data_IF_957065242513
#
_entry.id   IF_957065242513
#
_cell.length_a   1.000
_cell.length_b   1.000
_cell.length_c   1.000
_cell.angle_alpha   90.00
_cell.angle_beta   90.00
_cell.angle_gamma   90.00
#
_symmetry.space_group_name_H-M   'P 1'
#
loop_
_entity.id
_entity.type
_entity.pdbx_description
1 polymer ?
#
# COMPACT_ATOMS: atom_id res chain seq x y z
N UNK A 1 31.31 0.14 -26.79
CA UNK A 1 32.83 0.82 -27.07
C UNK A 1 32.84 1.87 -25.35
N UNK A 2 32.42 1.34 -24.50
CA UNK A 2 32.70 2.10 -23.12
C UNK A 2 34.16 2.40 -22.23
N UNK A 3 34.55 1.33 -22.70
CA UNK A 3 36.05 0.79 -21.53
C UNK A 3 37.02 2.59 -21.40
N UNK A 4 37.61 2.43 -22.77
CA UNK A 4 38.64 3.10 -22.69
C UNK A 4 38.60 4.94 -22.84
N UNK A 5 37.37 5.17 -22.80
CA UNK A 5 37.02 6.78 -22.27
C UNK A 5 36.73 6.88 -20.68
N UNK A 6 36.20 6.11 -20.05
CA UNK A 6 36.69 6.11 -18.50
C UNK A 6 37.81 6.00 -17.80
N UNK A 7 38.80 5.24 -18.31
CA UNK A 7 40.17 5.18 -18.01
C UNK A 7 41.04 6.01 -17.59
N UNK A 8 40.94 7.37 -18.00
CA UNK A 8 41.78 8.52 -17.37
C UNK A 8 40.98 9.11 -16.46
N UNK A 9 39.90 8.88 -16.19
CA UNK A 9 39.02 9.71 -15.01
C UNK A 9 39.30 8.56 -13.70
N UNK A 10 39.24 7.36 -13.85
CA UNK A 10 39.89 6.23 -13.40
C UNK A 10 41.00 6.10 -12.68
N UNK A 11 42.09 5.86 -13.74
CA UNK A 11 43.69 6.16 -13.22
C UNK A 11 43.50 7.80 -12.41
N UNK A 12 42.87 8.97 -13.03
CA UNK A 12 43.34 10.06 -12.07
C UNK A 12 43.00 10.14 -10.75
N UNK A 13 41.61 9.49 -10.26
CA UNK A 13 40.95 9.12 -9.22
C UNK A 13 41.81 8.12 -8.27
N UNK A 14 42.13 6.93 -8.63
CA UNK A 14 42.67 5.97 -7.66
C UNK A 14 43.90 6.76 -7.65
N UNK A 15 44.97 7.69 -8.41
CA UNK A 15 46.40 8.36 -8.09
C UNK A 15 45.97 9.26 -6.96
N UNK A 16 45.34 9.83 -7.44
CA UNK A 16 44.70 10.99 -6.28
C UNK A 16 44.49 9.95 -4.96
N UNK A 17 43.59 9.09 -4.55
CA UNK A 17 43.79 8.47 -3.64
C UNK A 17 44.63 8.05 -2.70
N UNK A 18 45.64 7.35 -3.86
CA UNK A 18 46.89 7.09 -2.98
C UNK A 18 47.90 8.02 -2.29
N UNK A 19 47.86 9.23 -2.89
CA UNK A 19 48.57 10.51 -2.89
C UNK A 19 47.46 10.71 -1.47
N UNK A 20 46.58 10.94 -1.27
CA UNK A 20 45.67 11.75 -0.39
C UNK A 20 45.93 10.59 1.03
N UNK A 21 45.78 9.26 0.49
CA UNK A 21 46.06 8.35 1.89
C UNK A 21 47.83 8.68 2.21
N UNK A 22 48.55 8.47 1.35
CA UNK A 22 50.08 8.68 1.62
C UNK A 22 50.33 10.11 2.52
N UNK A 23 49.41 10.61 2.44
CA UNK A 23 49.82 12.42 2.77
C UNK A 23 49.26 12.29 4.19
N UNK A 24 48.06 11.68 4.63
CA UNK A 24 47.55 11.56 5.67
C UNK A 24 48.12 10.63 6.66
N UNK A 25 48.70 9.70 6.02
CA UNK A 25 49.40 8.49 7.18
C UNK A 25 50.76 9.70 7.31
N UNK A 26 51.62 9.90 6.58
CA UNK A 26 52.83 10.69 6.62
C UNK A 26 52.47 11.88 7.72
N UNK A 27 51.82 12.54 7.82
CA UNK A 27 51.23 13.64 8.92
C UNK A 27 50.51 13.37 9.81
N UNK A 28 49.63 12.52 10.02
CA UNK A 28 49.01 11.68 11.03
C UNK A 28 49.24 10.73 11.62
N UNK A 29 50.00 10.44 10.78
CA UNK A 29 50.90 9.04 11.45
C UNK A 29 52.13 9.51 12.88
N UNK A 30 52.31 10.71 12.72
CA UNK A 30 53.37 11.53 13.50
C UNK A 30 52.79 11.87 15.27
N UNK A 31 51.21 11.92 15.27
CA UNK A 31 50.15 12.85 15.98
C UNK A 31 49.72 11.56 16.45
N UNK A 32 48.74 10.28 16.15
CA UNK A 32 48.32 9.15 16.53
C UNK A 32 48.74 8.17 16.13
N UNK A 33 48.24 7.31 16.79
CA UNK A 33 48.44 5.75 16.09
C UNK A 33 47.80 5.27 14.59
N UNK A 34 49.02 4.78 13.94
CA UNK A 34 48.56 4.32 12.38
C UNK A 34 47.22 3.95 11.93
N UNK A 35 46.86 3.38 12.50
CA UNK A 35 46.00 2.82 12.65
C UNK A 35 44.24 3.40 12.15
N UNK A 36 44.58 4.58 12.94
CA UNK A 36 43.57 5.97 12.98
C UNK A 36 43.48 6.48 12.31
N UNK A 37 45.01 6.83 11.74
CA UNK A 37 45.41 7.77 10.50
C UNK A 37 45.03 6.72 9.35
N UNK A 38 44.73 5.73 8.90
CA UNK A 38 44.51 5.03 7.79
C UNK A 38 42.97 5.47 7.61
N UNK A 39 42.32 4.87 8.56
CA UNK A 39 40.70 5.24 9.20
C UNK A 39 40.43 6.62 8.55
N UNK A 40 40.96 7.42 8.81
CA UNK A 40 41.26 8.78 8.40
C UNK A 40 40.82 9.07 6.84
N UNK A 41 42.11 8.71 6.67
CA UNK A 41 42.74 8.92 4.95
C UNK A 41 41.64 8.10 4.15
N UNK A 42 41.44 6.63 4.45
CA UNK A 42 40.09 6.00 3.72
C UNK A 42 38.49 6.73 3.98
N UNK A 43 38.79 7.27 5.36
CA UNK A 43 37.09 8.18 4.97
C UNK A 43 36.86 8.85 4.55
N UNK A 44 37.85 9.59 3.95
CA UNK A 44 37.64 10.64 2.92
C UNK A 44 37.54 10.37 1.70
N UNK A 45 38.30 9.55 1.61
CA UNK A 45 38.50 9.59 -0.26
C UNK A 45 37.55 7.85 0.04
N UNK A 46 36.96 7.17 1.07
CA UNK A 46 35.54 6.09 0.89
C UNK A 46 34.23 7.18 0.52
N UNK A 47 34.69 7.81 1.57
CA UNK A 47 33.33 9.04 1.38
C UNK A 47 32.96 9.68 -0.04
N UNK A 48 34.24 10.18 -0.44
CA UNK A 48 34.27 10.74 -2.11
C UNK A 48 34.01 9.71 -2.96
N UNK A 49 34.47 8.54 -2.92
CA UNK A 49 34.19 7.31 -3.98
C UNK A 49 32.68 7.22 -3.58
N UNK A 50 32.17 6.83 -2.36
CA UNK A 50 30.60 6.59 -2.27
C UNK A 50 29.79 7.44 -3.07
N UNK A 51 30.25 8.78 -2.77
CA UNK A 51 29.54 10.01 -3.23
C UNK A 51 29.45 9.87 -5.36
N UNK A 52 30.98 9.90 -5.32
CA UNK A 52 30.91 9.48 -7.08
C UNK A 52 30.05 8.30 -7.33
N UNK A 53 30.11 7.20 -7.05
CA UNK A 53 29.45 5.34 -7.22
C UNK A 53 28.22 6.44 -7.27
N UNK A 54 27.08 7.08 -6.35
CA UNK A 54 25.95 7.33 -6.01
C UNK A 54 25.70 8.10 -7.51
N UNK A 55 26.46 9.42 -7.50
CA UNK A 55 26.34 10.47 -8.72
C UNK A 55 26.12 9.38 -10.11
N UNK A 56 26.89 8.76 -10.40
CA UNK A 56 27.03 7.78 -11.23
C UNK A 56 26.29 6.78 -11.65
N UNK A 57 25.29 6.72 -10.30
CA UNK A 57 23.99 5.63 -10.64
C UNK A 57 23.10 6.96 -10.59
N UNK A 58 23.13 7.96 -10.40
CA UNK A 58 21.99 8.72 -10.27
C UNK A 58 21.57 8.77 -12.43
N UNK A 59 22.71 9.30 -12.88
CA UNK A 59 23.27 9.64 -13.78
C UNK A 59 22.62 8.67 -15.18
N UNK A 60 22.81 7.42 -14.48
CA UNK A 60 22.57 6.21 -15.35
C UNK A 60 21.11 6.10 -15.36
N UNK A 61 19.86 6.23 -14.40
CA UNK A 61 18.84 6.48 -14.08
C UNK A 61 18.55 8.08 -14.71
N UNK A 62 19.06 8.58 -14.85
CA UNK A 62 18.56 9.87 -15.74
C UNK A 62 18.15 11.11 -14.83
N UNK A 63 18.75 10.71 -13.15
CA UNK A 63 18.45 11.65 -12.17
C UNK A 63 19.42 12.55 -11.33
N UNK A 64 19.53 13.60 -11.01
CA UNK A 64 20.71 14.08 -10.57
C UNK A 64 20.49 14.75 -9.05
N UNK A 65 21.53 14.85 -8.25
CA UNK A 65 20.83 15.41 -6.43
C UNK A 65 22.19 16.19 -6.29
N UNK A 66 21.34 17.51 -6.50
CA UNK A 66 23.05 18.65 -5.73
C UNK A 66 22.98 18.57 -4.48
N UNK A 67 22.47 17.90 -3.70
CA UNK A 67 23.43 17.89 -2.69
C UNK A 67 24.30 16.53 -2.87
N UNK A 68 24.22 15.68 -3.61
CA UNK A 68 25.27 14.89 -3.75
C UNK A 68 26.33 15.12 -4.35
N UNK A 69 26.09 15.61 -5.00
CA UNK A 69 27.12 16.72 -6.24
C UNK A 69 27.72 17.92 -5.24
N UNK A 70 27.06 18.28 -4.39
CA UNK A 70 27.67 19.14 -3.58
C UNK A 70 28.93 18.58 -2.07
N UNK A 71 28.52 17.89 -1.96
CA UNK A 71 28.75 16.57 -0.86
C UNK A 71 30.37 16.21 -1.85
N UNK A 72 30.03 15.32 -2.79
CA UNK A 72 31.61 15.01 -3.45
C UNK A 72 32.53 16.06 -3.77
N UNK A 73 31.75 17.07 -4.07
CA UNK A 73 32.88 18.71 -4.25
C UNK A 73 33.73 18.92 -2.96
N UNK A 74 33.07 18.44 -1.96
CA UNK A 74 33.49 19.01 -0.10
C UNK A 74 34.55 18.11 0.10
N UNK A 75 34.12 16.93 -0.31
CA UNK A 75 35.09 16.01 0.24
C UNK A 75 36.61 16.13 -1.23
N UNK A 76 36.36 16.02 -2.20
CA UNK A 76 37.67 16.70 -3.65
C UNK A 76 38.31 17.84 -2.68
N UNK A 77 37.50 18.89 -2.17
CA UNK A 77 37.80 20.49 -1.89
C UNK A 77 38.48 19.71 -0.21
N UNK A 78 38.16 19.24 0.11
CA UNK A 78 39.07 18.56 1.46
C UNK A 78 40.27 17.86 1.32
N UNK A 79 40.06 16.96 -0.12
CA UNK A 79 41.14 16.45 -0.20
C UNK A 79 42.28 16.86 -0.65
N UNK A 80 41.94 18.12 -1.45
CA UNK A 80 43.24 19.19 -2.09
C UNK A 80 43.47 19.77 -1.34
N UNK A 81 42.70 20.36 0.12
CA UNK A 81 42.95 21.31 0.77
C UNK A 81 44.46 20.58 1.95
N UNK A 82 43.87 19.22 2.00
CA UNK A 82 44.98 18.44 2.88
C UNK A 82 46.46 18.07 2.15
N UNK A 83 46.26 18.56 0.94
CA UNK A 83 47.66 17.83 -0.49
C UNK A 83 47.99 19.55 -0.13
N UNK A 84 47.16 20.83 -0.46
CA UNK A 84 47.60 22.02 -0.51
C UNK A 84 48.70 21.99 1.08
N UNK A 85 48.01 21.93 2.27
CA UNK A 85 48.62 22.02 3.40
C UNK A 85 50.26 21.41 3.85
N UNK A 86 49.96 20.04 3.10
CA UNK A 86 51.17 19.70 3.30
C UNK A 86 52.50 20.39 2.19
N UNK A 87 52.37 20.78 0.95
CA UNK A 87 53.00 21.22 -0.04
C UNK A 87 53.39 22.54 0.81
N UNK A 88 52.86 23.22 1.41
CA UNK A 88 53.23 24.15 2.29
C UNK A 88 53.99 24.64 3.55
N UNK A 89 54.06 23.17 4.09
CA UNK A 89 54.29 22.88 5.18
C UNK A 89 55.72 21.94 4.94
N UNK A 90 55.65 21.53 3.69
CA UNK A 90 57.03 20.44 3.16
C UNK A 90 58.27 21.63 2.80
N UNK A 91 59.31 21.26 3.55
CA UNK A 91 60.91 21.85 3.81
C UNK A 91 61.32 21.61 2.23
N UNK A 92 61.07 20.27 1.37
CA UNK A 92 61.42 20.23 0.34
C UNK A 92 60.69 19.95 -0.60
N UNK A 93 60.52 20.61 -1.70
CA UNK A 93 59.88 20.24 -2.93
C UNK A 93 58.26 20.87 -3.06
N UNK A 94 57.93 22.32 -2.27
CA UNK A 94 56.28 22.71 -2.25
C UNK A 94 55.89 23.04 -3.42
N UNK A 95 56.81 22.97 -4.70
CA UNK A 95 56.38 23.50 -5.85
C UNK A 95 56.05 22.13 -6.58
N UNK A 96 56.80 21.34 -6.72
CA UNK A 96 56.11 19.99 -7.02
C UNK A 96 54.90 19.49 -6.25
N UNK A 97 54.70 19.15 -5.25
CA UNK A 97 53.33 19.16 -4.28
C UNK A 97 52.40 20.26 -4.55
N UNK A 98 52.54 21.13 -4.54
CA UNK A 98 51.60 22.02 -5.37
C UNK A 98 51.03 21.86 -6.56
N UNK A 99 51.76 21.19 -7.92
CA UNK A 99 51.44 21.12 -8.76
C UNK A 99 50.14 19.88 -8.72
N UNK A 100 50.80 18.91 -7.77
CA UNK A 100 49.70 17.40 -7.71
C UNK A 100 48.93 17.67 -6.42
N UNK A 101 48.52 18.84 -5.96
CA UNK A 101 47.77 19.16 -5.15
C UNK A 101 45.91 19.09 -5.74
N UNK A 102 46.21 19.86 -6.78
CA UNK A 102 44.84 20.02 -8.20
C UNK A 102 44.77 18.51 -8.27
N UNK A 103 45.07 17.39 -8.24
CA UNK A 103 44.56 16.20 -8.78
C UNK A 103 42.98 15.68 -8.26
N UNK A 104 42.82 15.99 -7.24
CA UNK A 104 41.45 15.36 -6.47
C UNK A 104 40.17 16.03 -7.85
N UNK A 105 40.16 17.87 -7.39
CA UNK A 105 39.69 18.45 -8.24
C UNK A 105 39.48 18.30 -9.84
N UNK A 106 40.51 17.69 -10.26
CA UNK A 106 40.89 17.49 -11.91
C UNK A 106 40.30 15.97 -11.90
N UNK A 107 40.56 15.20 -11.25
CA UNK A 107 39.76 13.95 -11.39
C UNK A 107 38.25 14.56 -11.23
N UNK A 108 37.43 15.08 -10.81
CA UNK A 108 36.36 15.15 -10.55
C UNK A 108 35.79 16.06 -11.46
N UNK A 109 36.53 17.11 -12.20
CA UNK A 109 36.21 17.40 -13.64
C UNK A 109 36.56 16.60 -14.54
N UNK A 110 36.95 15.47 -14.72
CA UNK A 110 37.46 14.78 -15.44
C UNK A 110 35.74 13.86 -15.74
N UNK A 111 35.38 12.81 -14.51
CA UNK A 111 34.16 13.04 -14.57
C UNK A 111 33.41 13.27 -15.09
N UNK A 112 32.36 15.23 -15.02
CA UNK A 112 32.25 15.88 -15.39
C UNK A 112 31.88 16.08 -16.56
N UNK A 113 33.16 16.68 -17.41
CA UNK A 113 33.76 16.59 -19.23
C UNK A 113 33.04 15.04 -19.88
N UNK A 114 33.36 13.79 -19.32
CA UNK A 114 32.93 12.26 -19.39
C UNK A 114 31.32 12.43 -19.38
N UNK A 115 31.05 13.12 -18.70
CA UNK A 115 29.23 12.58 -18.44
C UNK A 115 28.75 13.62 -19.74
N UNK A 116 29.39 14.60 -19.99
CA UNK A 116 29.18 15.85 -20.60
C UNK A 116 29.06 15.22 -22.38
N UNK A 117 30.31 13.94 -22.15
CA UNK A 117 30.66 13.55 -23.66
C UNK A 117 29.55 12.39 -23.64
N UNK A 118 29.24 11.57 -23.01
CA UNK A 118 28.37 10.76 -22.97
C UNK A 118 26.88 11.51 -23.30
N UNK A 119 26.51 12.85 -22.84
CA UNK A 119 25.23 13.17 -23.16
C UNK A 119 25.55 13.69 -24.73
N UNK A 120 26.98 14.37 -25.54
CA UNK A 120 26.67 14.64 -26.88
C UNK A 120 26.88 13.50 -27.72
N UNK A 121 27.24 12.59 -27.19
CA UNK A 121 27.59 11.47 -28.33
C UNK A 121 25.98 10.69 -28.52
N UNK A 122 24.91 10.93 -27.65
CA UNK A 122 23.58 11.43 -28.30
C UNK A 122 23.17 11.99 -29.01
N UNK A 123 22.26 11.39 -29.78
CA UNK A 123 21.94 12.10 -30.57
C UNK A 123 20.61 12.49 -30.17
N UNK A 124 20.78 14.47 -30.71
CA UNK A 124 19.41 15.00 -30.48
C UNK A 124 17.89 14.09 -30.18
N UNK A 125 18.02 13.46 -31.39
CA UNK A 125 17.08 12.78 -31.39
C UNK A 125 16.52 11.50 -30.12
N UNK A 126 17.36 11.05 -29.83
CA UNK A 126 18.03 9.74 -28.78
C UNK A 126 17.59 10.66 -27.77
N UNK A 127 17.77 11.41 -27.30
CA UNK A 127 17.94 11.97 -26.32
C UNK A 127 16.19 12.72 -26.01
N UNK A 128 15.63 13.21 -27.32
CA UNK A 128 14.29 13.00 -27.16
C UNK A 128 13.40 12.07 -26.95
N UNK A 129 13.30 10.97 -27.52
CA UNK A 129 12.79 9.82 -26.81
C UNK A 129 13.31 9.27 -25.48
N UNK A 130 14.13 9.54 -24.86
CA UNK A 130 14.49 9.12 -23.94
C UNK A 130 13.81 9.55 -22.88
N UNK A 131 13.47 11.01 -23.20
CA UNK A 131 12.78 11.90 -22.34
C UNK A 131 11.25 11.60 -22.75
N UNK A 132 10.85 11.29 -23.91
CA UNK A 132 9.73 10.59 -23.74
C UNK A 132 9.27 9.61 -23.04
N UNK A 133 9.91 8.29 -23.39
CA UNK A 133 9.66 7.41 -22.85
C UNK A 133 9.81 7.36 -21.14
N UNK A 134 10.82 8.35 -20.26
CA UNK A 134 10.65 8.78 -19.34
C UNK A 134 9.30 9.69 -18.63
N UNK A 135 8.58 10.17 -19.28
CA UNK A 135 7.92 11.16 -19.23
C UNK A 135 6.97 10.10 -19.20
N UNK A 136 6.32 9.13 -20.33
CA UNK A 136 5.17 8.17 -20.22
C UNK A 136 4.79 7.60 -19.06
N UNK A 137 6.69 6.79 -18.50
CA UNK A 137 6.47 5.80 -17.04
C UNK A 137 6.01 6.61 -16.66
N UNK A 138 6.42 7.50 -15.79
CA UNK A 138 5.81 8.84 -15.11
C UNK A 138 4.54 9.04 -15.10
N UNK A 139 4.00 9.36 -15.83
CA UNK A 139 2.36 9.51 -16.47
C UNK A 139 1.30 7.86 -16.61
N UNK A 140 2.04 7.18 -16.62
CA UNK A 140 1.65 5.58 -16.27
C UNK A 140 1.57 5.20 -14.57
N UNK A 141 2.48 5.39 -14.29
CA UNK A 141 2.78 5.03 -12.93
C UNK A 141 2.26 5.88 -11.85
N UNK A 142 2.05 7.71 -12.14
CA UNK A 142 0.69 8.14 -11.69
C UNK A 142 -0.19 7.98 -11.90
N UNK A 143 -0.70 7.31 -13.22
CA UNK A 143 -2.27 6.63 -13.45
C UNK A 143 -2.67 5.29 -12.72
N UNK A 144 -1.80 4.36 -12.22
CA UNK A 144 -1.17 3.06 -11.82
C UNK A 144 -2.11 3.68 -10.45
N UNK A 145 -0.91 5.00 -9.68
CA UNK A 145 -1.57 5.34 -8.51
C UNK A 145 -2.72 5.28 -8.18
N UNK A 146 -3.32 6.46 -8.96
CA UNK A 146 -4.83 7.28 -8.77
C UNK A 146 -5.61 6.12 -9.14
N UNK A 147 -5.68 4.84 -10.02
CA UNK A 147 -6.21 3.70 -10.07
C UNK A 147 -6.15 2.53 -8.42
N UNK A 148 -5.10 2.82 -8.00
CA UNK A 148 -5.01 2.31 -6.56
C UNK A 148 -6.06 2.67 -5.69
N UNK A 149 -5.72 3.95 -5.92
CA UNK A 149 -6.15 5.04 -4.63
C UNK A 149 -7.69 4.88 -5.16
N UNK A 150 -8.70 4.90 -6.27
CA UNK A 150 -9.67 4.87 -6.32
C UNK A 150 -10.35 2.99 -5.90
N UNK A 151 -9.52 2.49 -6.64
CA UNK A 151 -10.14 1.14 -5.44
C UNK A 151 -9.98 0.92 -4.13
N UNK A 152 -8.85 1.35 -3.53
CA UNK A 152 -8.83 1.61 -2.12
C UNK A 152 -10.29 2.24 -1.46
N UNK A 153 -10.44 3.37 -2.31
CA UNK A 153 -11.75 3.96 -1.53
C UNK A 153 -12.56 2.93 -1.49
N UNK A 154 -12.91 2.75 -2.92
CA UNK A 154 -14.27 2.20 -2.81
C UNK A 154 -14.27 0.95 -1.95
N UNK A 155 -13.00 -0.18 -1.57
CA UNK A 155 -13.00 -1.21 -0.69
C UNK A 155 -13.25 -0.79 0.77
N UNK A 156 -12.98 0.53 1.59
CA UNK A 156 -12.96 1.36 2.27
C UNK A 156 -14.20 1.71 2.44
N UNK A 157 -15.35 2.05 1.70
CA UNK A 157 -16.47 2.44 1.49
C UNK A 157 -17.14 1.38 2.26
N UNK A 158 -17.12 0.45 1.07
CA UNK A 158 -17.89 -1.45 1.20
C UNK A 158 -17.73 -2.20 2.81
N UNK A 159 -16.17 -2.16 2.93
CA UNK A 159 -16.09 -2.58 4.51
C UNK A 159 -16.89 -1.37 5.64
N UNK A 160 -16.64 -0.38 5.72
CA UNK A 160 -17.54 0.52 6.25
C UNK A 160 -19.02 0.11 6.50
N UNK A 161 -19.89 0.17 5.22
CA UNK A 161 -21.10 -0.11 5.34
C UNK A 161 -21.63 -1.62 5.64
N UNK A 162 -20.33 -2.67 5.58
CA UNK A 162 -20.39 -3.90 5.79
C UNK A 162 -19.99 -3.91 7.91
N UNK A 163 -19.59 -3.14 8.24
CA UNK A 163 -19.40 -3.27 9.66
C UNK A 163 -20.61 -2.08 10.25
N UNK A 164 -20.86 -1.36 9.63
CA UNK A 164 -22.12 -0.26 10.30
C UNK A 164 -23.77 -1.26 10.10
N UNK A 165 -23.62 -2.10 9.11
CA UNK A 165 -24.67 -3.04 8.89
C UNK A 165 -24.25 -4.29 10.09
N UNK A 166 -23.25 -4.92 10.15
CA UNK A 166 -22.54 -6.08 11.43
C UNK A 166 -23.22 -5.60 12.92
N UNK A 167 -22.98 -3.82 13.14
CA UNK A 167 -23.79 -3.07 14.26
C UNK A 167 -24.85 -2.81 14.42
N UNK A 168 -25.38 -2.55 13.05
CA UNK A 168 -26.91 -3.08 13.34
C UNK A 168 -27.35 -4.48 13.68
N UNK A 169 -26.90 -5.18 13.04
CA UNK A 169 -27.10 -6.49 13.38
C UNK A 169 -26.89 -7.20 15.23
N UNK A 170 -25.97 -6.75 15.07
CA UNK A 170 -25.12 -7.14 16.66
C UNK A 170 -26.15 -6.32 17.65
N UNK A 171 -26.84 -4.90 17.45
CA UNK A 171 -27.56 -4.56 18.50
C UNK A 171 -29.02 -4.88 18.38
N UNK A 172 -29.81 -5.91 17.42
CA UNK A 172 -30.73 -6.05 17.30
C UNK A 172 -31.02 -7.62 17.87
N UNK A 173 -29.67 -8.33 17.68
CA UNK A 173 -29.43 -8.95 18.37
C UNK A 173 -29.54 -9.19 20.33
N UNK A 174 -28.59 -8.23 20.58
CA UNK A 174 -28.42 -7.72 21.84
C UNK A 174 -29.97 -7.35 22.68
N UNK A 175 -30.71 -7.09 21.97
CA UNK A 175 -32.10 -6.01 22.32
C UNK A 175 -33.02 -7.53 22.69
N UNK A 176 -33.03 -8.01 21.54
CA UNK A 176 -33.84 -9.37 21.44
C UNK A 176 -33.29 -10.74 22.26
N UNK A 177 -32.37 -10.90 22.57
CA UNK A 177 -31.58 -11.70 24.21
C UNK A 177 -32.18 -10.81 25.27
N UNK A 178 -32.26 -9.42 24.89
CA UNK A 178 -32.32 -8.56 26.65
C UNK A 178 -34.23 -9.07 26.57
N UNK A 179 -34.78 -8.62 25.64
CA UNK A 179 -35.86 -8.91 25.97
C UNK A 179 -36.81 -10.32 26.43
N UNK A 180 -36.14 -11.62 25.04
CA UNK A 180 -36.43 -13.12 26.05
C UNK A 180 -35.87 -13.01 27.30
N UNK A 181 -34.93 -12.70 27.80
CA UNK A 181 -34.12 -12.88 29.04
C UNK A 181 -35.43 -12.23 30.18
N UNK A 182 -35.80 -11.03 29.81
CA UNK A 182 -36.61 -10.29 30.87
C UNK A 182 -38.23 -11.42 30.72
N UNK A 183 -38.29 -11.67 29.58
CA UNK A 183 -39.96 -12.80 29.53
C UNK A 183 -39.43 -13.50 29.91
N UNK A 184 -38.54 -14.80 29.98
CA UNK A 184 -37.82 -16.03 31.23
C UNK A 184 -37.75 -15.64 32.62
N UNK A 185 -37.55 -14.19 32.94
CA UNK A 185 -37.46 -13.68 34.37
C UNK A 185 -39.23 -13.86 34.96
N UNK A 186 -39.54 -13.04 34.15
CA UNK A 186 -41.20 -12.74 34.30
C UNK A 186 -42.04 -13.71 34.37
N UNK A 187 -41.52 -14.82 33.62
CA UNK A 187 -42.19 -16.39 33.54
C UNK A 187 -42.04 -17.09 35.25
N UNK A 188 -40.79 -17.18 35.39
CA UNK A 188 -40.36 -17.80 36.41
C UNK A 188 -40.72 -16.87 37.62
N UNK A 189 -41.37 -15.65 37.66
CA UNK A 189 -41.40 -15.16 38.78
C UNK A 189 -42.91 -15.19 38.67
N UNK A 190 -43.62 -15.63 37.86
CA UNK A 190 -45.09 -16.17 37.75
C UNK A 190 -45.30 -17.30 37.96
N UNK A 191 -44.18 -18.38 38.13
CA UNK A 191 -43.96 -19.60 38.60
C UNK A 191 -43.86 -20.22 39.90
N UNK A 192 -42.90 -19.05 40.25
CA UNK A 192 -42.89 -18.94 41.74
C UNK A 192 -43.41 -17.94 42.49
N UNK A 193 -44.89 -17.83 41.84
CA UNK A 193 -45.39 -16.76 42.48
C UNK A 193 -46.55 -17.51 43.81
N UNK A 194 -46.91 -16.83 44.51
CA UNK A 194 -47.46 -17.67 45.54
C UNK A 194 -48.97 -18.30 45.00
N UNK A 195 -49.67 -17.65 44.37
CA UNK A 195 -51.01 -18.14 43.50
C UNK A 195 -50.60 -18.61 42.57
N UNK A 196 -50.04 -19.07 41.58
CA UNK A 196 -49.16 -20.14 41.00
C UNK A 196 -48.98 -21.32 41.70
N UNK A 197 -48.26 -21.20 42.67
CA UNK A 197 -47.44 -22.16 43.76
C UNK A 197 -48.44 -22.70 44.44
N UNK A 198 -49.88 -22.55 44.64
CA UNK A 198 -50.98 -22.49 45.44
C UNK A 198 -51.74 -23.87 44.26
N UNK A 199 -52.20 -23.17 43.01
CA UNK A 199 -52.62 -24.00 41.73
C UNK A 199 -51.92 -24.87 41.49
N UNK A 200 -50.66 -24.80 41.59
CA UNK A 200 -49.99 -26.32 41.43
C UNK A 200 -49.61 -27.23 42.92
N UNK A 201 -49.98 -26.65 43.47
CA UNK A 201 -50.04 -27.62 45.07
C UNK A 201 -51.29 -28.50 45.00
N UNK A 202 -52.56 -27.85 44.53
CA UNK A 202 -53.44 -28.51 44.64
C UNK A 202 -53.69 -29.43 43.40
N UNK A 203 -52.57 -29.84 42.20
CA UNK A 203 -52.53 -30.27 41.28
C UNK A 203 -51.66 -31.44 41.55
N UNK A 204 -50.59 -31.02 42.16
CA UNK A 204 -49.84 -32.27 42.12
C UNK A 204 -48.76 -33.03 43.09
N UNK A 205 -49.30 -32.44 44.34
CA UNK A 205 -49.22 -33.28 45.53
C UNK A 205 -50.40 -33.90 46.18
N UNK A 206 -50.64 -35.39 45.79
CA UNK A 206 -51.66 -36.33 46.97
C UNK A 206 -51.64 -35.61 48.08
N UNK A 207 -52.38 -34.46 48.96
CA UNK A 207 -52.44 -34.41 50.58
C UNK A 207 -53.37 -35.36 50.93
N UNK A 208 -54.64 -36.33 50.25
CA UNK A 208 -54.89 -37.36 50.93
C UNK A 208 -54.56 -39.12 49.86
N UNK A 209 -54.40 -39.69 50.80
CA UNK A 209 -53.63 -40.98 49.93
C UNK A 209 -55.44 -42.06 49.38
N UNK A 210 -55.05 -41.83 47.97
CA UNK A 210 -56.28 -42.59 47.31
C UNK A 210 -56.98 -41.59 45.92
N UNK A 211 -56.51 -40.58 46.27
CA UNK A 211 -57.34 -39.55 45.01
C UNK A 211 -56.15 -39.77 43.97
N UNK A 212 -56.85 -39.55 42.54
CA UNK A 212 -55.85 -39.30 41.24
C UNK A 212 -56.10 -38.21 41.21
N UNK A 213 -54.85 -37.24 40.45
CA UNK A 213 -55.20 -36.44 39.90
C UNK A 213 -55.45 -36.10 38.64
N UNK A 214 -56.64 -35.20 38.52
CA UNK A 214 -57.61 -35.29 37.37
C UNK A 214 -57.14 -34.61 36.22
N UNK A 215 -55.47 -34.52 36.00
CA UNK A 215 -55.27 -33.54 35.10
C UNK A 215 -53.70 -33.67 34.57
N UNK A 216 -53.27 -34.62 32.94
CA UNK A 216 -51.90 -34.55 32.82
C UNK A 216 -51.65 -33.07 32.36
N UNK A 217 -50.28 -32.49 32.95
CA UNK A 217 -49.50 -31.83 32.70
C UNK A 217 -49.02 -32.23 31.12
N UNK A 218 -48.84 -30.94 30.20
CA UNK A 218 -48.32 -31.34 28.90
C UNK A 218 -47.07 -31.13 29.22
N UNK A 219 -46.37 -32.59 28.73
CA UNK A 219 -44.68 -32.15 28.61
C UNK A 219 -43.95 -31.36 27.37
N UNK A 220 -43.32 -30.06 27.51
CA UNK A 220 -43.21 -30.01 26.42
C UNK A 220 -41.98 -30.59 25.72
N UNK A 221 -41.87 -31.12 24.75
CA UNK A 221 -41.13 -31.86 24.48
C UNK A 221 -39.92 -31.35 23.87
N UNK A 222 -38.71 -32.30 23.19
CA UNK A 222 -37.55 -31.10 22.75
C UNK A 222 -38.02 -30.77 21.65
N UNK A 223 -37.44 -29.25 21.91
CA UNK A 223 -37.98 -28.65 20.75
C UNK A 223 -36.91 -28.91 19.15
N UNK A 224 -37.19 -29.49 17.89
CA UNK A 224 -36.75 -29.70 17.04
C UNK A 224 -35.74 -28.37 16.60
N UNK A 225 -35.00 -28.20 15.86
CA UNK A 225 -34.10 -27.15 15.81
C UNK A 225 -34.43 -26.92 14.09
N UNK A 226 -35.38 -25.68 13.97
CA UNK A 226 -35.85 -25.16 12.88
C UNK A 226 -34.65 -25.20 11.77
N UNK A 227 -34.71 -26.03 10.42
CA UNK A 227 -33.57 -26.12 10.05
C UNK A 227 -33.53 -24.01 9.42
N UNK A 228 -32.27 -24.09 9.37
CA UNK A 228 -32.54 -22.68 8.46
C UNK A 228 -32.73 -22.66 7.27
N UNK A 229 -34.11 -22.12 6.93
CA UNK A 229 -34.05 -21.77 5.51
C UNK A 229 -33.10 -22.01 4.34
N UNK A 230 -32.81 -22.99 3.77
CA UNK A 230 -32.12 -23.15 3.14
C UNK A 230 -32.85 -22.81 1.55
N UNK A 231 -32.37 -21.54 1.58
CA UNK A 231 -32.56 -20.80 0.15
C UNK A 231 -31.79 -21.95 -1.11
N UNK A 232 -32.97 -22.95 -1.39
CA UNK A 232 -33.12 -23.21 -2.38
C UNK A 232 -33.07 -22.63 -3.41
N UNK A 233 -31.61 -22.28 -3.88
CA UNK A 233 -31.21 -21.16 -5.27
C UNK A 233 -32.17 -21.49 -6.15
N UNK A 234 -33.28 -21.56 -6.42
CA UNK A 234 -34.12 -20.85 -7.38
C UNK A 234 -33.33 -20.46 -8.71
N UNK A 235 -32.91 -21.30 -9.82
CA UNK A 235 -32.07 -20.80 -11.03
C UNK A 235 -32.01 -19.63 -11.20
N UNK A 236 -31.13 -19.25 -10.65
CA UNK A 236 -30.58 -18.00 -10.78
C UNK A 236 -31.02 -17.40 -12.26
N UNK A 237 -32.15 -15.97 -12.56
CA UNK A 237 -31.84 -15.74 -13.99
C UNK A 237 -30.78 -15.50 -14.24
N UNK A 238 -30.55 -16.39 -15.78
CA UNK A 238 -28.92 -15.63 -16.69
C UNK A 238 -28.98 -14.36 -17.12
N UNK A 239 -27.84 -13.98 -17.12
CA UNK A 239 -27.96 -12.67 -17.89
C UNK A 239 -29.04 -12.14 -18.87
N UNK A 240 -28.77 -13.56 -19.99
CA UNK A 240 -29.12 -13.08 -21.27
C UNK A 240 -31.07 -13.22 -21.04
N UNK A 241 -31.65 -14.16 -20.05
CA UNK A 241 -32.90 -13.92 -19.66
C UNK A 241 -33.51 -12.97 -19.26
N UNK A 242 -32.26 -12.52 -18.13
CA UNK A 242 -32.57 -10.77 -17.73
C UNK A 242 -32.68 -10.01 -18.90
N UNK A 243 -31.78 -9.70 -19.79
CA UNK A 243 -32.08 -8.21 -20.94
C UNK A 243 -33.33 -8.82 -21.47
N UNK A 244 -33.70 -10.13 -21.76
CA UNK A 244 -34.70 -9.96 -22.72
C UNK A 244 -36.39 -9.94 -21.93
N UNK A 245 -36.27 -10.27 -20.71
CA UNK A 245 -37.56 -9.53 -19.68
C UNK A 245 -37.11 -8.08 -19.45
N UNK A 246 -36.04 -7.63 -19.43
CA UNK A 246 -36.07 -5.90 -19.03
C UNK A 246 -36.71 -5.32 -20.48
N UNK A 247 -36.10 -5.99 -21.49
CA UNK A 247 -36.59 -5.34 -22.76
C UNK A 247 -37.83 -5.73 -23.13
N UNK A 248 -38.69 -6.78 -22.66
CA UNK A 248 -39.87 -7.40 -22.61
C UNK A 248 -41.27 -5.94 -22.19
N UNK A 249 -40.38 -5.83 -20.79
CA UNK A 249 -41.08 -4.75 -19.84
C UNK A 249 -41.07 -3.58 -20.17
N UNK A 250 -39.60 -3.15 -20.57
CA UNK A 250 -39.46 -1.87 -21.37
C UNK A 250 -40.75 -1.65 -22.33
N UNK A 251 -40.80 -2.17 -23.44
CA UNK A 251 -41.66 -2.11 -24.73
C UNK A 251 -42.79 -1.88 -23.88
N UNK A 252 -43.47 -2.73 -23.34
CA UNK A 252 -45.02 -3.00 -22.53
C UNK A 252 -45.98 -1.80 -22.92
N UNK A 253 -45.29 -0.33 -22.89
CA UNK A 253 -46.50 0.10 -22.88
C UNK A 253 -45.31 1.18 -24.08
N UNK A 254 -46.15 2.29 -24.86
CA UNK A 254 -45.91 3.51 -25.59
C UNK A 254 -46.26 4.55 -25.40
N UNK A 255 -45.18 5.73 -24.93
CA UNK A 255 -44.04 5.39 -24.90
C UNK A 255 -43.05 4.56 -23.90
N UNK A 256 -41.83 3.73 -24.20
CA UNK A 256 -41.06 2.90 -23.62
C UNK A 256 -40.95 3.20 -22.08
N UNK A 257 -41.60 2.71 -21.36
CA UNK A 257 -41.17 2.71 -19.86
C UNK A 257 -39.36 3.46 -18.97
N UNK A 258 -39.75 4.51 -18.10
CA UNK A 258 -38.79 4.76 -17.74
C UNK A 258 -38.11 3.66 -16.74
N UNK A 259 -36.32 3.59 -16.72
CA UNK A 259 -36.15 2.88 -15.41
C UNK A 259 -36.52 2.21 -14.24
N UNK A 260 -36.91 3.41 -14.02
CA UNK A 260 -37.64 3.49 -12.59
C UNK A 260 -39.25 2.97 -12.25
N UNK A 261 -39.86 2.80 -13.42
CA UNK A 261 -41.08 2.09 -14.43
C UNK A 261 -40.64 0.65 -13.85
N UNK A 262 -40.15 0.45 -14.92
CA UNK A 262 -39.62 -1.17 -15.39
C UNK A 262 -39.15 -1.72 -14.36
N UNK A 263 -38.10 -1.12 -13.74
CA UNK A 263 -37.42 -2.18 -12.30
C UNK A 263 -38.20 -2.17 -11.17
N UNK A 264 -39.87 -1.38 -10.90
CA UNK A 264 -41.19 -1.51 -9.77
C UNK A 264 -41.76 -2.40 -10.43
N UNK A 265 -41.86 -2.53 -11.99
CA UNK A 265 -43.11 -3.67 -12.63
C UNK A 265 -42.14 -5.02 -12.49
N UNK A 266 -40.59 -5.15 -12.56
CA UNK A 266 -39.99 -6.02 -12.77
C UNK A 266 -39.90 -6.98 -11.27
N UNK A 267 -40.30 -6.23 -10.30
CA UNK A 267 -40.17 -6.66 -9.07
C UNK A 267 -41.97 -6.98 -8.67
N UNK A 268 -42.70 -6.21 -8.83
CA UNK A 268 -44.21 -6.70 -8.96
C UNK A 268 -44.62 -8.02 -9.52
N UNK A 269 -43.89 -8.42 -10.93
CA UNK A 269 -43.74 -9.62 -11.13
C UNK A 269 -43.40 -10.56 -10.48
N UNK A 270 -42.80 -10.63 -9.08
CA UNK A 270 -42.04 -11.33 -8.72
C UNK A 270 -40.19 -11.96 -9.19
N UNK A 271 -40.08 -11.25 -9.97
CA UNK A 271 -38.95 -11.44 -10.37
C UNK A 271 -37.99 -10.53 -9.29
N UNK A 272 -36.25 -11.51 -9.37
CA UNK A 272 -35.07 -10.99 -7.88
C UNK A 272 -33.99 -10.77 -8.98
N UNK A 273 -33.32 -9.45 -9.02
CA UNK A 273 -31.76 -9.46 -9.64
C UNK A 273 -31.04 -8.44 -9.02
N UNK A 274 -29.84 -8.43 -8.52
CA UNK A 274 -29.33 -7.27 -7.91
C UNK A 274 -29.55 -6.08 -8.60
N UNK A 275 -29.49 -4.93 -8.24
CA UNK A 275 -29.38 -3.70 -8.96
C UNK A 275 -28.65 -3.36 -9.54
N UNK A 276 -27.22 -4.08 -9.75
CA UNK A 276 -26.12 -3.73 -10.48
C UNK A 276 -26.20 -4.62 -11.67
N UNK A 277 -27.33 -5.66 -11.70
CA UNK A 277 -27.55 -6.50 -12.88
C UNK A 277 -28.13 -6.15 -13.69
N UNK A 278 -29.52 -5.80 -13.09
CA UNK A 278 -30.61 -4.62 -13.70
C UNK A 278 -30.15 -3.32 -14.22
N UNK A 279 -29.44 -2.79 -13.63
CA UNK A 279 -28.82 -1.50 -14.43
C UNK A 279 -28.00 -2.05 -15.45
N UNK A 280 -27.04 -2.99 -15.43
CA UNK A 280 -25.96 -3.46 -16.33
C UNK A 280 -26.90 -3.87 -17.29
N UNK A 281 -28.18 -4.72 -17.31
CA UNK A 281 -29.07 -4.89 -18.73
C UNK A 281 -29.71 -3.95 -19.12
N UNK A 282 -30.31 -2.56 -17.94
CA UNK A 282 -30.89 -1.68 -18.91
C UNK A 282 -29.52 -0.84 -19.51
N UNK A 283 -28.92 -0.79 -18.87
CA UNK A 283 -27.56 -0.33 -20.14
C UNK A 283 -27.33 -0.40 -21.57
N UNK A 284 -26.94 -1.85 -21.57
CA UNK A 284 -27.20 -2.89 -22.68
C UNK A 284 -28.31 -2.68 -23.67
N UNK A 285 -29.29 -1.84 -23.24
CA UNK A 285 -30.38 -1.61 -24.19
C UNK A 285 -30.67 -0.34 -24.67
N UNK A 286 -29.99 0.12 -24.02
CA UNK A 286 -30.16 1.66 -24.11
C UNK A 286 -29.22 2.40 -24.70
N UNK A 287 -27.91 2.09 -24.65
CA UNK A 287 -26.70 1.74 -25.46
C UNK A 287 -26.99 1.64 -27.14
#
# INVERSE_FOLDING_TARGET
MKAKTVLPAVAMTAVSMVLTLAVVMMWLGTAMPWPVALVVGLGIDGGWLATLAYERRLAAQGDHSRVVTGVGWAFGLIATGVLVAHALLAEESAGAWLAVAWLPVAAKALWLVHGLWEQTALTPTALGSIRGIQQEARDEAAVARARLRAEAATEETRLTAVTEAGSRVARVQAKTAQTLSQAWSTLETARNGEDTSRALTSVTTPVTPGVTPRWELPVWGPTDPVPALALEAAPALTDDALDALVDEIRHSETPALSYREMATRFRAAGHSASEVRLRGAWKRMVA
#
